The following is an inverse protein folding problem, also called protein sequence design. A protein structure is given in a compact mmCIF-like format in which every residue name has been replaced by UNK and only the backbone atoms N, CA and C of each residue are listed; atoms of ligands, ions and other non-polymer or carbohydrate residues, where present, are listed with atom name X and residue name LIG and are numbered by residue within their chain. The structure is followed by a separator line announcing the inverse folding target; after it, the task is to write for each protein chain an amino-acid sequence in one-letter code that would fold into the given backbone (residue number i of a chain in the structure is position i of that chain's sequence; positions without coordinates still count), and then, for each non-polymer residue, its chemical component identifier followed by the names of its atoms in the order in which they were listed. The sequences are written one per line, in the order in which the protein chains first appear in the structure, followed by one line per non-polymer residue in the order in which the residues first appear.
data_IF_085542941542
#
_entry.id   IF_085542941542
#
_cell.length_a   1.000
_cell.length_b   1.000
_cell.length_c   1.000
_cell.angle_alpha   90.00
_cell.angle_beta   90.00
_cell.angle_gamma   90.00
#
_symmetry.space_group_name_H-M   'P 1'
#
loop_
_entity.id
_entity.type
_entity.pdbx_description
1 polymer ?
#
# COMPACT_ATOMS: atom_id res chain seq x y z
N UNK A 1 0.87 -24.09 -9.50
CA UNK A 1 0.58 -23.27 -8.39
C UNK A 1 0.51 -21.63 -9.22
N UNK A 2 -0.57 -20.89 -9.06
CA UNK A 2 -0.95 -19.72 -9.19
C UNK A 2 0.07 -18.75 -8.29
N UNK A 3 0.89 -17.42 -8.92
CA UNK A 3 1.34 -16.56 -8.08
C UNK A 3 0.04 -16.06 -7.28
N UNK A 4 -0.91 -15.98 -7.66
CA UNK A 4 -2.40 -15.73 -6.55
C UNK A 4 -2.27 -16.48 -5.41
N UNK A 5 -2.43 -18.28 -5.83
CA UNK A 5 -2.06 -18.99 -4.79
C UNK A 5 -0.89 -18.94 -3.13
N UNK A 6 -0.04 -18.56 -4.06
CA UNK A 6 1.55 -18.26 -2.77
C UNK A 6 0.96 -17.00 -2.50
N UNK A 7 0.57 -15.63 -3.19
CA UNK A 7 -0.09 -14.21 -2.65
C UNK A 7 -0.98 -14.29 -1.34
N UNK A 8 -2.12 -15.01 -1.37
CA UNK A 8 -3.30 -15.72 -0.67
C UNK A 8 -2.94 -15.86 0.68
N UNK A 9 -2.16 -17.32 0.91
CA UNK A 9 -1.59 -17.58 1.49
C UNK A 9 -0.69 -17.01 2.76
N UNK A 10 0.11 -16.11 1.63
CA UNK A 10 1.02 -15.10 2.70
C UNK A 10 0.34 -14.00 3.07
N UNK A 11 -0.80 -13.73 2.33
CA UNK A 11 -1.58 -12.13 2.92
C UNK A 11 -2.62 -13.13 4.06
N UNK A 12 -2.78 -14.26 3.87
CA UNK A 12 -3.92 -14.88 5.26
C UNK A 12 -3.41 -15.33 6.40
N UNK A 13 -1.95 -15.83 6.34
CA UNK A 13 -0.89 -16.43 6.96
C UNK A 13 -0.84 -17.74 7.09
N UNK A 14 -1.55 -18.22 6.21
CA UNK A 14 -1.04 -19.63 5.91
C UNK A 14 0.34 -20.42 5.56
N UNK A 15 1.18 -20.64 6.53
CA UNK A 15 2.55 -21.19 6.17
C UNK A 15 2.03 -22.72 6.71
N UNK A 16 2.36 -23.40 5.37
CA UNK A 16 1.85 -24.88 5.43
C UNK A 16 2.57 -25.73 6.70
N UNK A 17 1.65 -26.25 7.50
CA UNK A 17 1.50 -27.38 8.66
C UNK A 17 1.97 -28.22 8.02
N UNK A 18 3.03 -28.83 7.56
CA UNK A 18 3.58 -29.97 7.56
C UNK A 18 5.16 -30.42 8.08
N UNK A 19 4.98 -31.02 10.13
CA UNK A 19 6.03 -31.38 10.58
C UNK A 19 7.37 -30.29 10.74
N UNK A 20 7.62 -30.16 12.37
CA UNK A 20 8.54 -30.28 13.15
C UNK A 20 9.05 -28.66 13.38
N UNK A 21 8.43 -27.79 14.17
CA UNK A 21 8.78 -27.14 15.15
C UNK A 21 9.80 -26.23 14.60
N UNK A 22 9.47 -25.35 14.57
CA UNK A 22 9.83 -23.78 15.16
C UNK A 22 8.83 -22.76 14.51
N UNK A 23 8.44 -21.91 15.57
CA UNK A 23 7.68 -20.89 15.22
C UNK A 23 8.50 -19.81 15.00
N UNK A 24 8.83 -19.83 13.37
CA UNK A 24 9.67 -18.70 12.65
C UNK A 24 8.92 -17.18 13.36
N UNK A 25 8.90 -16.36 14.48
CA UNK A 25 9.07 -15.34 14.52
C UNK A 25 10.45 -14.63 14.33
N UNK A 26 10.56 -14.27 13.10
CA UNK A 26 12.28 -14.20 12.75
C UNK A 26 11.82 -12.59 13.10
N UNK A 27 12.70 -12.07 13.55
CA UNK A 27 13.07 -10.43 13.68
C UNK A 27 13.57 -10.17 12.76
N UNK A 28 13.62 -8.37 11.90
CA UNK A 28 14.25 -8.41 10.76
C UNK A 28 15.39 -7.82 10.99
N UNK A 29 15.88 -8.39 9.77
CA UNK A 29 17.46 -8.24 10.44
C UNK A 29 18.02 -7.23 9.91
N UNK A 30 17.04 -6.07 9.12
CA UNK A 30 17.54 -4.85 9.16
C UNK A 30 16.63 -3.58 9.99
N UNK A 31 16.04 -2.97 10.23
CA UNK A 31 14.76 -2.01 10.70
C UNK A 31 15.56 -0.66 10.60
N UNK A 32 15.23 -0.35 9.79
CA UNK A 32 15.75 1.51 9.44
C UNK A 32 14.59 2.65 9.03
N UNK A 33 14.98 3.81 9.28
CA UNK A 33 13.99 4.88 8.72
C UNK A 33 13.99 4.59 7.19
N UNK A 34 13.10 4.92 6.16
CA UNK A 34 12.82 4.84 4.55
C UNK A 34 13.71 5.91 4.38
N UNK A 35 14.29 6.24 3.63
CA UNK A 35 15.09 7.40 3.17
C UNK A 35 15.40 7.15 1.39
N UNK A 36 14.74 8.07 0.58
CA UNK A 36 15.08 8.02 -0.53
C UNK A 36 16.38 8.65 -1.22
N UNK A 37 16.91 8.11 -1.87
CA UNK A 37 18.25 9.01 -2.22
C UNK A 37 18.20 10.17 -2.95
N UNK A 38 19.11 11.83 -2.77
CA UNK A 38 18.56 12.52 -4.12
C UNK A 38 19.06 11.92 -5.47
N UNK A 39 19.15 10.81 -5.78
CA UNK A 39 19.50 10.27 -7.49
C UNK A 39 18.09 9.82 -7.26
N UNK A 40 17.32 9.17 -6.89
CA UNK A 40 16.17 8.56 -6.51
C UNK A 40 14.82 9.66 -6.85
N UNK A 41 15.13 11.06 -5.58
CA UNK A 41 14.18 12.29 -6.11
C UNK A 41 14.15 12.84 -7.05
N UNK A 42 15.43 12.87 -7.68
CA UNK A 42 15.50 14.00 -9.04
C UNK A 42 14.93 12.98 -10.20
N UNK A 43 15.38 11.83 -10.04
CA UNK A 43 14.31 10.53 -11.27
C UNK A 43 12.86 10.50 -11.05
N UNK A 44 12.19 10.45 -9.54
CA UNK A 44 10.93 10.82 -9.36
C UNK A 44 10.80 11.68 -9.79
N UNK A 45 11.24 13.42 -9.53
CA UNK A 45 10.25 14.48 -9.80
C UNK A 45 10.29 14.48 -11.08
N UNK A 46 11.39 14.19 -12.32
CA UNK A 46 11.38 13.88 -13.61
C UNK A 46 10.19 13.41 -13.89
N UNK A 47 9.89 12.04 -13.60
CA UNK A 47 8.89 11.18 -13.71
C UNK A 47 7.56 11.64 -13.75
N UNK A 48 7.60 12.55 -12.52
CA UNK A 48 6.12 13.28 -12.47
C UNK A 48 5.83 14.64 -13.07
N UNK A 49 7.11 15.33 -13.62
CA UNK A 49 6.84 16.20 -14.36
C UNK A 49 5.82 16.23 -15.52
N UNK A 50 6.72 15.28 -16.00
CA UNK A 50 6.69 14.40 -17.69
C UNK A 50 5.22 13.51 -17.74
N UNK A 51 4.46 13.54 -16.52
CA UNK A 51 2.78 13.02 -16.67
C UNK A 51 2.87 11.43 -16.33
N UNK A 52 4.10 11.01 -16.33
CA UNK A 52 4.23 9.64 -16.45
C UNK A 52 3.25 8.53 -15.20
N UNK A 53 2.53 9.23 -14.61
CA UNK A 53 2.01 8.67 -13.48
C UNK A 53 0.47 8.89 -14.12
N UNK A 54 -0.26 9.45 -14.99
CA UNK A 54 -1.83 9.40 -15.37
C UNK A 54 -1.72 7.68 -15.78
N UNK A 55 -0.97 7.32 -17.10
CA UNK A 55 -1.71 5.73 -17.37
C UNK A 55 -1.35 5.07 -16.31
N UNK A 56 -0.85 4.73 -15.66
CA UNK A 56 -0.51 3.67 -14.23
C UNK A 56 -1.96 4.35 -13.23
N UNK A 57 -2.34 5.58 -12.91
CA UNK A 57 -3.31 5.41 -11.72
C UNK A 57 -4.50 5.41 -12.68
N UNK A 58 -4.92 5.69 -13.65
CA UNK A 58 -5.81 5.60 -14.83
C UNK A 58 -6.33 3.87 -14.83
N UNK A 59 -5.33 2.78 -14.69
CA UNK A 59 -5.31 1.29 -15.00
C UNK A 59 -5.24 0.64 -13.75
N UNK A 60 -5.12 1.10 -12.59
CA UNK A 60 -5.56 1.05 -11.46
C UNK A 60 -6.64 1.20 -11.18
N UNK A 61 -7.39 2.71 -11.22
CA UNK A 61 -8.76 2.94 -11.06
C UNK A 61 -9.67 1.86 -11.67
N UNK A 62 -9.67 1.38 -13.19
CA UNK A 62 -9.80 1.21 -14.02
C UNK A 62 -10.06 -0.43 -13.31
N UNK A 63 -8.77 -1.59 -12.99
CA UNK A 63 -8.90 -2.71 -12.51
C UNK A 63 -9.67 -2.90 -11.05
N UNK A 64 -9.61 -1.50 -10.15
CA UNK A 64 -10.46 -1.93 -8.94
C UNK A 64 -11.90 -1.75 -9.17
N UNK A 65 -12.54 -1.04 -10.00
CA UNK A 65 -13.98 -0.80 -10.88
C UNK A 65 -14.61 -2.40 -11.23
N UNK A 66 -13.59 -2.70 -12.29
CA UNK A 66 -13.46 -3.94 -12.69
C UNK A 66 -13.19 -5.24 -11.71
N UNK A 67 -12.66 -5.05 -10.86
CA UNK A 67 -12.35 -6.09 -10.03
C UNK A 67 -13.23 -6.02 -8.94
N UNK A 68 -14.06 -5.18 -8.66
CA UNK A 68 -15.78 -5.43 -7.68
C UNK A 68 -16.42 -5.87 -8.67
N UNK A 69 -16.47 -5.69 -9.71
CA UNK A 69 -17.56 -6.53 -10.52
C UNK A 69 -17.45 -7.86 -11.19
N UNK A 70 -16.14 -8.46 -10.42
CA UNK A 70 -15.77 -9.57 -10.85
C UNK A 70 -14.82 -9.84 -12.32
N UNK A 71 -14.73 -8.92 -12.94
CA UNK A 71 -14.11 -8.70 -13.99
C UNK A 71 -12.52 -8.66 -13.94
N UNK A 72 -12.14 -9.44 -14.68
CA UNK A 72 -10.42 -10.29 -14.72
C UNK A 72 -9.73 -8.93 -16.03
N UNK A 73 -8.77 -8.09 -15.54
CA UNK A 73 -7.89 -7.57 -16.33
C UNK A 73 -6.10 -7.79 -15.95
N UNK A 74 -5.63 -7.44 -17.13
CA UNK A 74 -4.24 -7.45 -16.78
C UNK A 74 -3.51 -6.88 -15.82
N UNK A 75 -3.47 -5.65 -15.12
CA UNK A 75 -3.45 -5.17 -14.00
C UNK A 75 -4.19 -5.63 -12.62
N UNK A 76 -3.34 -6.59 -12.11
CA UNK A 76 -3.97 -7.69 -10.54
C UNK A 76 -3.96 -6.85 -9.83
N UNK A 77 -5.07 -6.62 -9.34
CA UNK A 77 -6.06 -5.85 -8.16
C UNK A 77 -6.17 -7.14 -7.78
N UNK A 78 -6.04 -6.77 -6.16
CA UNK A 78 -7.01 -7.91 -5.38
C UNK A 78 -7.27 -6.97 -3.90
N UNK A 79 -8.65 -7.29 -3.94
CA UNK A 79 -9.07 -6.27 -2.74
C UNK A 79 -9.60 -6.68 -1.07
N UNK A 80 -8.88 -5.98 -0.18
CA UNK A 80 -8.84 -6.20 0.99
C UNK A 80 -9.95 -5.61 1.59
N UNK A 81 -10.74 -6.49 2.37
CA UNK A 81 -11.74 -6.33 2.74
C UNK A 81 -12.52 -6.35 4.05
N UNK A 82 -12.04 -5.69 5.24
CA UNK A 82 -12.19 -5.71 6.83
C UNK A 82 -13.43 -5.19 7.56
N UNK A 83 -13.88 -5.65 8.29
CA UNK A 83 -15.13 -4.58 9.44
C UNK A 83 -14.23 -3.36 9.54
N UNK A 84 -13.16 -3.25 9.51
CA UNK A 84 -12.00 -1.70 10.31
C UNK A 84 -11.17 -1.25 9.23
N UNK A 85 -10.73 -1.93 8.07
CA UNK A 85 -9.95 -1.89 7.51
C UNK A 85 -10.37 -1.52 5.98
N UNK A 86 -10.09 -1.10 4.77
CA UNK A 86 -10.25 -1.74 3.56
C UNK A 86 -9.41 -0.92 2.83
N UNK A 87 -8.88 -1.77 1.56
CA UNK A 87 -7.86 -1.88 0.78
C UNK A 87 -7.79 -2.55 -0.54
N UNK A 88 -6.68 -2.28 -0.90
CA UNK A 88 -6.26 -3.25 -2.47
C UNK A 88 -5.00 -3.20 -2.25
N UNK A 89 -4.04 -4.42 -3.03
CA UNK A 89 -2.98 -4.60 -3.37
C UNK A 89 -3.07 -4.83 -5.06
N UNK A 90 -1.84 -4.10 -5.40
CA UNK A 90 -1.46 -4.61 -6.96
C UNK A 90 -0.21 -5.30 -7.07
N UNK A 91 -0.33 -6.16 -7.28
CA UNK A 91 0.99 -7.10 -8.13
C UNK A 91 1.52 -6.51 -9.18
N UNK A 92 2.65 -6.35 -8.97
CA UNK A 92 3.93 -5.78 -10.29
C UNK A 92 3.62 -6.26 -11.74
N UNK A 93 2.84 -5.18 -12.65
CA UNK A 93 2.56 -5.86 -14.00
C UNK A 93 4.08 -5.58 -14.91
N UNK A 94 4.72 -6.80 -14.49
CA UNK A 94 5.85 -6.80 -14.98
C UNK A 94 6.37 -6.67 -16.85
N UNK A 95 5.28 -6.70 -17.03
CA UNK A 95 5.19 -7.04 -18.99
C UNK A 95 4.26 -5.03 -19.19
N UNK A 96 4.05 -4.70 -18.62
CA UNK A 96 3.58 -3.42 -18.86
C UNK A 96 3.96 -2.11 -18.22
N UNK A 97 4.68 -2.42 -16.95
CA UNK A 97 5.56 -1.26 -16.50
C UNK A 97 6.87 -1.32 -15.45
N UNK A 98 7.99 -0.72 -16.09
CA UNK A 98 9.22 -0.95 -15.79
C UNK A 98 9.04 -1.04 -13.67
N UNK A 99 10.21 -1.60 -13.66
CA UNK A 99 10.24 -1.53 -12.43
C UNK A 99 10.21 0.09 -11.24
N UNK A 100 11.15 0.45 -12.15
CA UNK A 100 11.53 2.43 -11.52
C UNK A 100 10.09 2.15 -11.58
N UNK A 101 9.49 2.47 -12.64
CA UNK A 101 8.14 3.30 -12.85
C UNK A 101 7.01 2.71 -11.90
N UNK A 102 7.35 1.32 -11.25
CA UNK A 102 6.23 0.98 -10.03
C UNK A 102 6.29 1.57 -8.75
N UNK A 103 7.51 1.91 -8.18
CA UNK A 103 8.63 2.25 -7.19
C UNK A 103 7.78 3.82 -7.44
N UNK A 104 8.05 4.16 -8.41
CA UNK A 104 7.37 5.57 -8.56
C UNK A 104 6.41 6.01 -8.55
N UNK A 105 5.43 4.95 -8.91
CA UNK A 105 3.75 4.98 -8.28
C UNK A 105 3.46 4.72 -6.76
N UNK A 106 4.16 3.97 -6.23
CA UNK A 106 4.01 3.94 -5.16
C UNK A 106 4.68 4.99 -4.23
N UNK A 107 5.93 5.82 -4.60
CA UNK A 107 6.23 7.18 -4.06
C UNK A 107 4.77 8.14 -4.33
N UNK A 108 4.16 8.30 -5.36
CA UNK A 108 3.27 9.14 -6.11
C UNK A 108 2.07 8.79 -5.08
N UNK A 109 1.41 7.77 -4.99
CA UNK A 109 0.12 7.41 -4.08
C UNK A 109 0.26 8.23 -2.53
N UNK A 110 1.82 7.84 -2.17
CA UNK A 110 2.15 8.90 -0.98
C UNK A 110 1.88 10.19 -1.12
N UNK A 111 2.35 10.91 -2.40
CA UNK A 111 2.26 12.27 -2.21
C UNK A 111 0.68 12.74 -2.26
N UNK A 112 0.03 11.54 -3.07
CA UNK A 112 -1.44 11.47 -3.19
C UNK A 112 -2.12 11.99 -2.18
N UNK A 113 -1.86 11.11 -0.89
CA UNK A 113 -2.16 10.68 0.31
C UNK A 113 -1.99 12.25 0.85
N UNK A 114 -0.79 12.13 0.91
CA UNK A 114 -0.23 13.63 1.80
C UNK A 114 -1.15 14.83 1.13
N UNK A 115 -1.46 15.31 0.31
CA UNK A 115 -2.37 16.27 -0.49
C UNK A 115 -3.86 16.10 -0.11
N UNK A 116 -4.04 14.93 0.42
CA UNK A 116 -5.84 14.76 1.03
C UNK A 116 -6.11 15.21 2.32
N UNK A 117 -4.95 16.39 3.05
CA UNK A 117 -4.81 16.78 4.34
C UNK A 117 -4.39 15.51 5.23
N UNK A 118 -3.32 14.45 5.05
CA UNK A 118 -2.50 13.78 5.76
C UNK A 118 -1.12 14.25 5.99
N UNK A 119 -0.88 13.48 6.99
CA UNK A 119 0.81 13.63 7.57
C UNK A 119 1.15 12.52 7.59
N UNK A 120 2.37 12.35 7.37
CA UNK A 120 3.60 10.95 7.40
C UNK A 120 3.86 11.09 8.98
N UNK A 121 3.30 10.26 9.57
CA UNK A 121 3.49 9.34 11.05
C UNK A 121 4.78 8.46 10.64
N UNK A 122 5.01 7.67 10.05
CA UNK A 122 6.46 6.53 9.93
C UNK A 122 6.52 6.52 8.76
N UNK A 123 7.60 6.06 8.45
CA UNK A 123 8.39 5.64 6.94
C UNK A 123 9.04 4.86 7.88
N UNK A 124 9.21 3.13 7.35
CA UNK A 124 10.10 1.98 7.72
C UNK A 124 10.33 1.08 6.43
N UNK A 125 11.67 0.85 6.84
CA UNK A 125 12.52 0.10 5.66
C UNK A 125 12.45 -1.37 6.66
N UNK A 126 12.31 -2.36 6.09
CA UNK A 126 12.82 -3.81 7.05
C UNK A 126 13.34 -4.48 5.50
N UNK A 127 14.26 -5.34 6.32
CA UNK A 127 14.64 -6.72 5.34
C UNK A 127 14.41 -7.87 6.13
N UNK A 128 13.83 -9.18 5.57
CA UNK A 128 14.11 -10.21 6.19
C UNK A 128 14.57 -11.20 5.33
N UNK A 129 15.55 -12.01 6.08
CA UNK A 129 15.85 -13.25 5.40
C UNK A 129 14.78 -14.29 5.25
N UNK A 130 14.37 -15.02 4.10
CA UNK A 130 13.16 -16.45 4.15
C UNK A 130 14.04 -17.18 4.12
N UNK A 131 15.36 -17.11 3.75
CA UNK A 131 16.02 -18.68 3.94
C UNK A 131 16.46 -18.24 2.15
N UNK A 132 15.81 -18.65 1.25
CA UNK A 132 16.12 -19.10 -0.10
C UNK A 132 16.31 -17.42 -0.46
N UNK A 133 15.67 -16.51 0.23
CA UNK A 133 15.48 -14.80 -1.02
C UNK A 133 15.29 -13.69 -0.12
N UNK A 134 15.53 -12.65 -0.24
CA UNK A 134 15.63 -11.79 0.46
C UNK A 134 14.06 -11.13 0.40
N UNK A 135 13.28 -10.83 1.46
CA UNK A 135 12.29 -9.85 1.55
C UNK A 135 12.47 -8.48 1.94
N UNK A 136 12.71 -7.12 1.45
CA UNK A 136 12.56 -6.11 1.85
C UNK A 136 10.83 -5.13 1.72
N UNK A 137 10.82 -4.86 2.86
CA UNK A 137 9.25 -4.26 2.79
C UNK A 137 9.87 -2.49 3.21
N UNK A 138 8.57 -1.53 2.09
CA UNK A 138 9.12 -0.67 2.42
C UNK A 138 7.58 -0.14 2.97
N UNK A 139 7.52 0.77 4.05
CA UNK A 139 6.27 1.12 4.29
C UNK A 139 6.22 2.63 5.19
N UNK A 140 4.70 3.28 4.52
CA UNK A 140 4.40 4.76 4.73
C UNK A 140 3.19 4.93 5.78
N UNK A 141 3.36 5.09 6.85
CA UNK A 141 2.21 5.21 7.71
C UNK A 141 1.64 6.62 7.81
N UNK A 142 0.68 6.87 7.53
CA UNK A 142 0.22 8.21 7.33
C UNK A 142 -1.30 8.96 8.21
N UNK A 143 -1.39 9.56 8.62
CA UNK A 143 -2.31 10.60 9.87
C UNK A 143 -3.06 10.94 9.16
N UNK A 144 -4.24 11.11 9.24
CA UNK A 144 -5.37 12.44 9.25
C UNK A 144 -4.46 13.43 9.90
N UNK A 145 -4.88 15.04 9.39
CA UNK A 145 -4.14 15.69 10.66
C UNK A 145 -5.19 16.01 11.23
N UNK A 146 -5.06 17.17 12.55
CA UNK A 146 -5.99 16.67 13.62
C UNK A 146 -6.75 18.01 12.49
N UNK A 147 -8.01 17.80 12.93
CA UNK A 147 -9.59 18.22 12.74
C UNK A 147 -10.29 18.15 13.86
N UNK A 148 -10.44 18.82 15.00
CA UNK A 148 -11.45 18.68 15.94
C UNK A 148 -12.80 19.49 15.12
N UNK A 149 -13.52 18.50 14.99
CA UNK A 149 -15.43 19.05 14.75
C UNK A 149 -15.51 20.23 15.26
N UNK A 150 -16.31 21.47 14.40
CA UNK A 150 -17.25 22.51 15.49
C UNK A 150 -17.94 21.72 16.69
N UNK A 151 -18.40 20.84 16.26
CA UNK A 151 -19.09 19.88 17.78
C UNK A 151 -18.43 18.85 18.51
N UNK A 152 -18.33 19.59 19.62
CA UNK A 152 -17.91 17.87 20.71
C UNK A 152 -16.26 17.37 20.64
N UNK A 153 -15.93 18.17 19.96
CA UNK A 153 -14.33 17.79 20.38
C UNK A 153 -14.05 16.23 19.78
N UNK A 154 -14.79 15.71 18.87
CA UNK A 154 -14.93 14.59 18.22
C UNK A 154 -13.48 14.76 17.01
N UNK A 155 -12.71 13.70 17.38
CA UNK A 155 -11.53 13.63 15.97
C UNK A 155 -12.26 13.08 14.73
N UNK A 156 -11.96 14.18 14.00
CA UNK A 156 -12.45 13.69 12.23
C UNK A 156 -11.60 12.66 11.49
N UNK A 157 -11.79 11.92 11.66
CA UNK A 157 -10.82 10.76 11.31
C UNK A 157 -10.94 10.69 9.70
N UNK A 158 -11.20 11.17 9.01
CA UNK A 158 -11.75 11.34 7.40
C UNK A 158 -11.62 9.73 7.13
N UNK A 159 -11.10 9.40 6.67
CA UNK A 159 -10.87 7.77 5.57
C UNK A 159 -10.37 6.78 6.81
N UNK A 160 -9.76 7.40 7.69
CA UNK A 160 -9.09 6.64 8.83
C UNK A 160 -7.56 6.85 8.59
N UNK A 161 -6.81 6.03 8.96
CA UNK A 161 -5.38 5.80 8.66
C UNK A 161 -5.00 5.48 8.05
N UNK A 162 -4.07 5.74 6.54
CA UNK A 162 -3.55 5.23 5.33
C UNK A 162 -1.97 4.30 5.61
N UNK A 163 -1.43 3.34 5.23
CA UNK A 163 -0.49 2.67 4.92
C UNK A 163 -0.57 1.89 3.38
N UNK A 164 0.36 2.64 3.09
CA UNK A 164 1.17 2.07 2.25
C UNK A 164 2.33 1.33 2.08
N UNK A 165 2.27 0.01 1.63
CA UNK A 165 3.27 -1.15 1.85
C UNK A 165 3.58 -1.77 0.62
N UNK A 166 4.88 -1.45 0.18
CA UNK A 166 5.66 -1.83 -1.25
C UNK A 166 6.72 -3.07 -0.80
N UNK A 167 6.57 -4.49 -1.23
CA UNK A 167 7.03 -5.52 -0.64
C UNK A 167 8.13 -5.56 -2.16
N UNK A 168 9.45 -5.76 -1.99
CA UNK A 168 10.47 -6.48 -3.18
C UNK A 168 10.95 -7.91 -2.43
N UNK A 169 11.25 -8.73 -3.84
CA UNK A 169 12.08 -9.73 -3.41
C UNK A 169 12.74 -10.03 -4.19
N UNK A 170 14.32 -10.20 -3.39
CA UNK A 170 15.74 -10.15 -4.08
C UNK A 170 16.07 -8.86 -4.73
N UNK A 171 15.25 -7.44 -4.25
CA UNK A 171 15.64 -6.20 -4.81
C UNK A 171 14.17 -5.54 -5.98
N UNK A 172 13.55 -7.10 -5.95
CA UNK A 172 12.66 -7.44 -7.52
C UNK A 172 11.44 -6.29 -6.85
N UNK A 173 10.46 -6.03 -7.63
CA UNK A 173 9.34 -5.09 -6.96
C UNK A 173 8.15 -6.52 -7.38
N UNK A 174 7.57 -6.96 -6.14
CA UNK A 174 6.43 -7.69 -6.13
C UNK A 174 5.09 -6.89 -6.72
N UNK A 175 4.91 -6.55 -4.86
CA UNK A 175 2.81 -5.99 -5.07
C UNK A 175 3.53 -4.59 -3.88
N UNK A 176 2.37 -3.41 -4.16
CA UNK A 176 2.15 -2.59 -3.40
C UNK A 176 1.15 -2.95 -2.91
N UNK A 177 0.87 -2.57 -1.64
CA UNK A 177 -0.83 -2.40 -0.74
C UNK A 177 -1.19 -0.83 -0.45
N UNK A 178 -2.34 -0.51 -0.55
CA UNK A 178 -2.81 0.75 0.13
C UNK A 178 -4.15 0.19 1.09
N UNK A 179 -3.59 0.80 2.43
CA UNK A 179 -4.96 -0.18 3.55
C UNK A 179 -5.25 1.07 4.10
N UNK A 180 -6.53 1.65 4.16
CA UNK A 180 -7.28 2.45 5.07
C UNK A 180 -7.82 2.17 6.07
N UNK A 181 -7.08 2.39 7.61
CA UNK A 181 -7.77 1.50 8.74
C UNK A 181 -8.53 2.83 9.57
N UNK A 182 -9.76 2.34 10.13
CA UNK A 182 -10.67 3.23 10.94
C UNK A 182 -10.64 2.80 12.36
N UNK A 183 -10.70 3.68 13.12
CA UNK A 183 -11.17 3.86 14.58
C UNK A 183 -12.93 3.31 15.02
N UNK A 184 -13.20 2.62 15.74
CA UNK A 184 -14.44 2.30 16.40
C UNK A 184 -14.06 2.90 17.68
N UNK A 185 -14.73 4.02 17.89
CA UNK A 185 -14.83 4.71 19.10
C UNK A 185 -15.40 6.04 18.87
N UNK A 186 -16.46 6.36 19.83
CA UNK A 186 -17.41 7.15 20.30
C UNK A 186 -16.60 8.79 20.35
N UNK A 187 -15.06 8.65 20.34
CA UNK A 187 -13.99 9.88 20.10
C UNK A 187 -13.82 10.07 18.40
N UNK A 188 -14.27 9.20 17.83
CA UNK A 188 -13.99 9.42 16.62
C UNK A 188 -15.06 9.62 15.68
N UNK A 189 -15.37 10.64 14.46
CA UNK A 189 -16.26 10.59 13.63
C UNK A 189 -16.29 9.34 13.23
N UNK A 190 -17.59 9.36 12.31
CA UNK A 190 -18.24 8.00 11.18
C UNK A 190 -16.77 8.49 10.13
N UNK A 191 -16.27 7.84 9.59
CA UNK A 191 -15.68 7.40 8.87
C UNK A 191 -15.88 7.47 6.85
N UNK A 192 -15.23 8.25 6.26
CA UNK A 192 -15.83 8.31 5.02
C UNK A 192 -15.83 7.42 4.34
N UNK A 193 -16.63 7.15 3.10
CA UNK A 193 -16.50 5.32 2.21
C UNK A 193 -15.24 5.45 1.71
N UNK A 194 -14.64 3.96 1.87
CA UNK A 194 -13.44 3.57 1.36
C UNK A 194 -13.40 4.09 -0.07
N UNK A 195 -14.67 3.98 -0.78
CA UNK A 195 -14.64 4.14 -2.51
C UNK A 195 -14.62 5.63 -2.62
N UNK A 196 -14.91 6.27 -1.71
CA UNK A 196 -14.33 8.20 -1.94
C UNK A 196 -13.11 8.36 -1.91
N UNK A 197 -12.04 7.46 -1.28
CA UNK A 197 -10.85 7.70 -0.80
C UNK A 197 -9.99 7.30 -2.39
N UNK A 198 -10.85 5.97 -3.00
CA UNK A 198 -10.19 5.89 -4.38
C UNK A 198 -10.68 6.58 -5.50
N UNK A 199 -11.38 7.36 -5.23
CA UNK A 199 -11.92 7.88 -6.27
C UNK A 199 -10.53 9.34 -5.66
N UNK A 200 -10.46 10.12 -5.22
CA UNK A 200 -9.62 10.73 -4.61
C UNK A 200 -7.81 10.55 -5.23
N UNK A 201 -7.93 9.53 -4.46
CA UNK A 201 -6.41 8.79 -5.01
C UNK A 201 -5.92 8.83 -6.07
N UNK A 202 -6.76 8.71 -6.89
CA UNK A 202 -6.79 8.24 -8.17
C UNK A 202 -6.90 8.48 -9.76
N UNK A 203 -7.47 9.56 -9.48
CA UNK A 203 -8.29 10.94 -10.24
C UNK A 203 -7.82 12.09 -9.72
#
# INVERSE_FOLDING_TARGET
MSFWDKFLRRLLGESQEEGNTASSNKQALVHDVLRRSPSFKQQYFQWVNEGKFADPLRRIYEAYWLKRQNVAMSWEIQLLQMPYANGFALAFPSHELGQTDFIFLFEYLKDRVLSLNYRLADASYKMYDRGERVETLEQYYLKPRVQWGTQDGVYQQEFGNITLELTRFDDLPAYFKVVASIYAGRQYSQARHFDEFIELLLQ
#
